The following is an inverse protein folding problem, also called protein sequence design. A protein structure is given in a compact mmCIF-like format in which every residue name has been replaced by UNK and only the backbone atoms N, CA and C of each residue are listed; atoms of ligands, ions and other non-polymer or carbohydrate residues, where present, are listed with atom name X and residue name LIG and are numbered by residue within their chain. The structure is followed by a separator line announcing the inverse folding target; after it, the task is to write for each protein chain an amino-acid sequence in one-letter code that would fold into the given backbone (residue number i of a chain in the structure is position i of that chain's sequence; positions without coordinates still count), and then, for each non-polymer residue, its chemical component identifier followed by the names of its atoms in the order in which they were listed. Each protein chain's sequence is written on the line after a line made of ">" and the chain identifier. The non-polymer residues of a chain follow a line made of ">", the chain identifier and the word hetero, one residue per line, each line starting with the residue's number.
data_IF_040554266831
#
_entry.id   IF_040554266831
#
_cell.length_a   1.000
_cell.length_b   1.000
_cell.length_c   1.000
_cell.angle_alpha   90.00
_cell.angle_beta   90.00
_cell.angle_gamma   90.00
#
_symmetry.space_group_name_H-M   'P 1'
#
loop_
_entity.id
_entity.type
_entity.pdbx_description
1 polymer ?
#
# COMPACT_ATOMS: atom_id res chain seq x y z
N UNK A 1 -18.46 -5.10 -0.65
CA UNK A 1 -17.45 -5.16 -1.56
C UNK A 1 -17.50 -5.25 -2.78
N UNK A 2 -16.66 -3.80 -3.28
CA UNK A 2 -16.67 -3.42 -4.84
C UNK A 2 -16.82 -4.88 -5.58
N UNK A 3 -17.10 -4.32 -7.07
CA UNK A 3 -16.88 -5.27 -7.72
C UNK A 3 -15.07 -4.97 -8.73
N UNK A 4 -14.68 -3.77 -8.65
CA UNK A 4 -12.47 -3.93 -8.81
C UNK A 4 -12.41 -4.54 -7.72
N UNK A 5 -12.45 -4.38 -6.38
CA UNK A 5 -11.66 -5.47 -5.47
C UNK A 5 -11.86 -7.03 -6.00
N UNK A 6 -13.21 -7.55 -5.99
CA UNK A 6 -12.80 -8.67 -6.53
C UNK A 6 -12.43 -9.06 -7.88
N UNK A 7 -12.10 -8.02 -8.75
CA UNK A 7 -11.63 -8.94 -10.15
C UNK A 7 -10.18 -8.41 -9.73
N UNK A 8 -9.55 -8.04 -8.63
CA UNK A 8 -8.41 -8.13 -8.93
C UNK A 8 -7.65 -8.98 -7.88
N UNK A 9 -8.46 -9.01 -6.32
CA UNK A 9 -7.89 -10.11 -5.59
C UNK A 9 -9.35 -10.74 -5.60
N UNK A 10 -8.92 -12.32 -6.01
CA UNK A 10 -9.57 -13.17 -6.09
C UNK A 10 -9.74 -14.38 -5.01
N UNK A 11 -8.66 -13.91 -4.64
CA UNK A 11 -8.42 -14.67 -2.92
C UNK A 11 -9.30 -13.63 -1.82
N UNK A 12 -10.07 -14.12 -0.77
CA UNK A 12 -10.50 -13.98 0.39
C UNK A 12 -9.46 -13.38 1.39
N UNK A 13 -9.60 -12.41 1.65
CA UNK A 13 -8.90 -12.09 2.82
C UNK A 13 -6.78 -11.79 2.19
N UNK A 14 -6.81 -10.96 0.89
CA UNK A 14 -5.78 -10.58 0.18
C UNK A 14 -4.51 -10.49 1.33
N UNK A 15 -3.70 -10.84 1.29
CA UNK A 15 -1.93 -11.05 1.86
C UNK A 15 -1.43 -10.01 0.64
N UNK A 16 -0.98 -8.70 0.53
CA UNK A 16 -0.32 -7.96 -0.21
C UNK A 16 1.21 -7.73 0.35
N UNK A 17 2.12 -8.52 -0.56
CA UNK A 17 3.72 -7.74 0.15
C UNK A 17 4.46 -6.96 -0.60
N UNK A 18 5.25 -5.90 0.11
CA UNK A 18 5.77 -4.60 -0.35
C UNK A 18 6.88 -5.10 -0.78
N UNK A 19 6.65 -5.22 -2.10
CA UNK A 19 8.80 -4.38 -2.66
C UNK A 19 8.84 -2.86 -2.36
N UNK A 20 9.50 -2.84 -1.45
CA UNK A 20 10.06 -1.27 -1.21
C UNK A 20 11.28 -0.87 -2.09
N UNK A 21 11.37 0.15 -3.14
CA UNK A 21 12.32 0.21 -3.71
C UNK A 21 13.21 0.69 -3.31
N UNK A 22 14.66 0.65 -3.82
CA UNK A 22 16.39 1.80 -3.12
C UNK A 22 15.39 3.38 -3.52
N UNK A 23 16.04 4.39 -3.04
CA UNK A 23 15.93 5.82 -3.18
C UNK A 23 16.27 5.68 -4.70
N UNK A 24 15.12 6.89 -5.35
CA UNK A 24 14.86 6.53 -6.75
C UNK A 24 15.38 8.03 -7.05
N UNK A 25 15.92 8.49 -8.35
CA UNK A 25 16.51 9.85 -8.74
C UNK A 25 15.48 10.55 -8.28
N UNK A 26 16.36 11.81 -8.15
CA UNK A 26 15.72 12.65 -7.02
C UNK A 26 15.90 13.24 -5.69
N UNK A 27 15.70 12.14 -5.07
CA UNK A 27 16.04 11.95 -3.30
C UNK A 27 17.63 12.27 -2.92
N UNK A 28 17.57 12.82 -1.54
CA UNK A 28 19.28 12.76 -1.54
C UNK A 28 19.91 11.78 -0.81
N UNK A 29 18.95 10.22 -1.03
CA UNK A 29 19.43 8.99 -0.23
C UNK A 29 19.65 7.89 -1.58
N UNK A 30 19.56 9.12 -3.06
CA UNK A 30 19.95 7.95 -4.10
C UNK A 30 21.06 7.94 -4.48
N UNK A 31 21.85 6.69 -4.82
CA UNK A 31 22.86 5.80 -5.40
C UNK A 31 22.51 5.54 -6.68
N UNK A 32 23.37 6.03 -7.76
CA UNK A 32 23.68 5.48 -8.63
C UNK A 32 24.13 4.31 -9.26
N UNK A 33 24.63 3.51 -7.66
CA UNK A 33 25.99 2.39 -7.73
C UNK A 33 25.04 1.20 -7.88
N UNK A 34 23.74 1.36 -7.14
CA UNK A 34 22.65 0.22 -6.66
C UNK A 34 22.18 0.11 -8.34
N UNK A 35 21.79 -1.03 -8.51
CA UNK A 35 20.85 -1.59 -9.49
C UNK A 35 19.52 -2.04 -8.47
N UNK A 36 19.01 -0.77 -8.61
CA UNK A 36 17.45 -1.03 -8.04
C UNK A 36 16.37 -1.76 -8.78
N UNK A 37 16.58 -2.79 -10.29
CA UNK A 37 15.93 -3.88 -10.81
C UNK A 37 16.43 -5.25 -10.52
N UNK A 38 17.59 -4.59 -10.18
CA UNK A 38 17.84 -6.00 -9.60
C UNK A 38 17.54 -6.53 -8.10
N UNK A 39 17.81 -5.24 -7.38
CA UNK A 39 16.96 -5.33 -5.92
C UNK A 39 15.33 -5.58 -5.95
N UNK A 40 14.85 -4.68 -6.69
CA UNK A 40 12.93 -5.07 -6.35
C UNK A 40 13.19 -6.32 -7.14
N UNK A 41 13.83 -7.06 -8.56
CA UNK A 41 13.46 -8.43 -8.74
C UNK A 41 13.67 -9.54 -7.96
N UNK A 42 14.48 -9.08 -6.73
CA UNK A 42 14.96 -10.23 -5.68
C UNK A 42 13.83 -10.27 -4.79
N UNK A 43 13.16 -8.78 -4.21
CA UNK A 43 12.07 -9.06 -3.22
C UNK A 43 10.77 -9.48 -3.98
N UNK A 44 10.34 -8.97 -5.39
CA UNK A 44 9.70 -9.33 -6.05
C UNK A 44 9.85 -11.23 -6.19
N UNK A 45 10.39 -11.98 -6.33
CA UNK A 45 10.96 -13.14 -6.76
C UNK A 45 10.43 -14.18 -5.64
N UNK A 46 11.12 -13.20 -4.05
CA UNK A 46 10.60 -14.25 -3.24
C UNK A 46 9.16 -13.64 -2.52
N UNK A 47 8.52 -13.14 -2.47
CA UNK A 47 7.13 -12.37 -2.39
C UNK A 47 6.18 -13.71 -3.15
N UNK A 48 6.70 -13.26 -4.30
CA UNK A 48 5.92 -15.09 -5.13
C UNK A 48 5.97 -16.02 -5.11
N UNK A 49 7.59 -16.24 -4.55
CA UNK A 49 7.87 -17.54 -4.45
C UNK A 49 6.95 -18.03 -2.58
N UNK A 50 6.85 -16.86 -1.83
CA UNK A 50 6.11 -17.49 -0.71
C UNK A 50 4.84 -17.60 -0.94
N UNK A 51 4.05 -17.00 -1.73
CA UNK A 51 2.59 -17.61 -2.32
C UNK A 51 1.97 -16.15 -1.97
N UNK A 52 2.11 -15.07 -1.90
CA UNK A 52 1.86 -13.77 -1.71
C UNK A 52 0.57 -13.50 -2.71
N UNK A 53 -0.78 -13.20 -2.04
CA UNK A 53 -2.10 -13.09 -2.78
C UNK A 53 -1.55 -11.91 -4.33
N UNK A 54 -0.92 -10.65 -3.62
CA UNK A 54 -0.47 -9.66 -4.37
C UNK A 54 0.84 -8.71 -3.93
N UNK A 55 1.42 -7.91 -5.20
CA UNK A 55 2.86 -7.50 -4.40
C UNK A 55 2.36 -5.60 -4.97
N UNK A 56 3.17 -5.27 -3.96
CA UNK A 56 2.88 -3.27 -4.21
C UNK A 56 3.96 -2.79 -4.08
N UNK A 57 4.71 -1.92 -5.16
CA UNK A 57 5.65 -1.44 -5.22
C UNK A 57 5.77 0.00 -4.46
N UNK A 58 6.60 0.37 -3.56
CA UNK A 58 6.85 1.98 -3.02
C UNK A 58 8.12 2.18 -3.03
N UNK A 59 8.12 3.67 -3.00
CA UNK A 59 9.03 4.71 -2.80
C UNK A 59 9.51 4.71 -1.14
N UNK A 60 9.44 3.59 -0.19
CA UNK A 60 9.36 4.29 1.08
C UNK A 60 11.22 4.87 1.45
N UNK A 61 12.17 4.62 0.39
CA UNK A 61 13.41 5.08 0.45
C UNK A 61 13.89 6.01 -0.33
N UNK A 62 12.15 7.01 -0.16
CA UNK A 62 12.45 8.27 -1.13
C UNK A 62 12.93 9.40 -0.05
N UNK A 63 13.50 9.13 1.08
CA UNK A 63 13.48 10.04 2.71
C UNK A 63 14.89 11.31 2.04
N UNK A 64 14.02 12.73 2.49
CA UNK A 64 12.84 12.85 3.25
C UNK A 64 11.65 13.38 2.27
N UNK A 65 10.30 12.86 2.92
CA UNK A 65 9.31 12.45 2.12
C UNK A 65 8.94 13.82 1.59
N UNK A 66 8.27 14.01 0.58
CA UNK A 66 7.68 15.14 -0.46
C UNK A 66 5.98 14.98 -0.49
N UNK A 67 5.23 15.77 -0.84
CA UNK A 67 3.85 15.53 -0.78
C UNK A 67 3.43 15.87 -2.67
N UNK A 68 4.85 16.18 -3.23
CA UNK A 68 4.23 15.70 -5.00
C UNK A 68 6.03 15.49 -5.40
N UNK A 69 6.17 14.07 -5.40
CA UNK A 69 7.18 13.30 -6.21
C UNK A 69 7.85 14.12 -7.03
N UNK A 70 9.62 14.15 -7.40
CA UNK A 70 9.83 14.78 -8.70
C UNK A 70 9.55 13.57 -9.54
N UNK A 71 9.69 13.92 -10.99
CA UNK A 71 9.32 13.77 -12.27
C UNK A 71 10.33 12.66 -12.00
N UNK A 72 11.48 12.73 -12.10
CA UNK A 72 12.77 11.37 -12.17
C UNK A 72 12.12 10.33 -11.59
N UNK A 73 11.64 10.46 -9.49
CA UNK A 73 11.40 9.41 -9.33
C UNK A 73 9.70 8.82 -9.79
N UNK A 74 9.01 9.66 -10.32
CA UNK A 74 7.99 8.85 -10.77
C UNK A 74 8.29 8.00 -12.51
N UNK A 75 9.24 8.69 -12.64
CA UNK A 75 9.45 8.36 -13.97
C UNK A 75 10.62 6.79 -13.62
N UNK A 76 11.56 6.40 -13.05
CA UNK A 76 12.06 5.91 -12.42
C UNK A 76 11.48 4.42 -11.69
N UNK A 77 10.15 4.99 -11.55
CA UNK A 77 9.51 3.91 -10.36
C UNK A 77 8.71 3.10 -11.84
N UNK A 78 8.35 3.78 -12.64
CA UNK A 78 7.79 2.90 -13.60
C UNK A 78 8.50 2.43 -14.70
N UNK A 79 9.74 2.77 -14.86
CA UNK A 79 10.85 2.17 -15.68
C UNK A 79 11.49 1.27 -15.07
N UNK A 80 11.74 1.10 -13.62
CA UNK A 80 11.89 -0.43 -12.81
C UNK A 80 10.27 -1.48 -12.98
N UNK A 81 9.55 -0.91 -12.90
CA UNK A 81 8.06 -2.24 -13.03
C UNK A 81 8.07 -2.50 -14.30
N UNK A 82 8.10 -1.71 -15.36
CA UNK A 82 7.90 -1.99 -16.97
C UNK A 82 9.25 -3.15 -17.30
N UNK A 83 10.46 -2.84 -16.43
CA UNK A 83 11.19 -3.83 -16.70
C UNK A 83 11.36 -5.51 -15.90
N UNK A 84 10.59 -5.08 -15.09
CA UNK A 84 9.93 -6.46 -14.22
C UNK A 84 8.33 -7.61 -14.72
N UNK A 85 7.64 -6.72 -15.89
CA UNK A 85 6.30 -6.34 -15.98
C UNK A 85 6.22 -8.15 -16.53
N UNK A 86 7.38 -8.33 -17.26
CA UNK A 86 7.00 -10.07 -17.64
C UNK A 86 7.08 -10.95 -16.84
N UNK A 87 7.54 -10.81 -15.51
CA UNK A 87 8.10 -11.38 -14.65
C UNK A 87 7.14 -11.53 -13.28
N UNK A 88 6.21 -10.93 -13.11
CA UNK A 88 5.13 -10.13 -12.24
C UNK A 88 3.63 -11.41 -12.92
N UNK A 89 3.77 -11.91 -11.21
CA UNK A 89 3.08 -13.03 -12.33
C UNK A 89 1.45 -13.61 -11.11
N UNK A 90 1.42 -12.40 -10.50
CA UNK A 90 0.18 -11.86 -9.42
C UNK A 90 -0.14 -10.32 -9.29
N UNK A 91 -1.33 -10.50 -9.36
CA UNK A 91 -1.96 -8.83 -9.03
C UNK A 91 -0.61 -7.87 -8.72
N UNK A 92 -0.25 -6.65 -8.72
CA UNK A 92 0.20 -5.76 -8.72
C UNK A 92 -0.38 -4.50 -8.29
N UNK A 93 0.28 -3.79 -7.19
CA UNK A 93 0.20 -2.52 -7.12
C UNK A 93 1.06 -1.48 -7.15
N UNK A 94 0.81 0.03 -6.74
CA UNK A 94 1.46 1.26 -6.74
C UNK A 94 1.55 1.91 -5.65
N UNK A 95 2.02 2.65 -4.89
CA UNK A 95 2.33 3.87 -4.09
C UNK A 95 3.62 4.60 -4.14
N UNK A 96 3.61 5.28 -4.37
CA UNK A 96 4.36 6.81 -4.44
C UNK A 96 4.03 7.95 -3.12
N UNK A 97 4.50 7.46 -1.78
CA UNK A 97 4.19 7.65 -0.91
C UNK A 97 3.78 9.20 -0.89
N UNK A 98 2.76 9.67 -0.36
CA UNK A 98 2.11 11.30 -0.26
C UNK A 98 1.94 11.58 -1.54
N UNK A 99 1.92 11.15 -2.69
CA UNK A 99 1.85 11.52 -3.87
C UNK A 99 -0.02 10.95 -4.59
N UNK A 100 -0.74 10.94 -4.58
CA UNK A 100 -1.86 10.37 -4.48
C UNK A 100 -1.75 10.50 -6.73
N UNK A 101 -1.37 11.96 -6.99
CA UNK A 101 -1.70 11.54 -8.08
C UNK A 101 -0.28 11.04 -8.97
N UNK A 102 1.10 11.08 -8.78
CA UNK A 102 2.11 10.26 -9.23
C UNK A 102 1.81 8.52 -8.98
N UNK A 103 1.20 8.38 -8.21
CA UNK A 103 0.40 7.07 -7.70
C UNK A 103 -0.77 6.39 -8.98
N UNK A 104 -1.67 7.60 -9.18
CA UNK A 104 -2.70 7.12 -10.41
C UNK A 104 -1.53 7.32 -11.86
N UNK A 105 -0.55 8.26 -12.00
CA UNK A 105 0.08 8.47 -13.04
C UNK A 105 0.73 7.08 -13.55
N UNK A 106 1.78 6.62 -12.39
CA UNK A 106 2.55 5.72 -12.27
C UNK A 106 1.82 4.45 -12.60
N UNK A 107 0.46 3.72 -11.73
CA UNK A 107 -0.39 2.82 -11.52
C UNK A 107 -0.81 2.49 -12.96
N UNK A 108 -1.34 4.10 -13.88
CA UNK A 108 -1.97 3.78 -15.01
C UNK A 108 -0.52 3.26 -16.27
N UNK A 109 0.48 3.82 -15.88
CA UNK A 109 1.40 3.62 -17.04
C UNK A 109 2.32 1.92 -17.09
N UNK A 110 1.83 1.62 -16.24
CA UNK A 110 2.87 0.24 -15.85
C UNK A 110 1.61 -1.39 -15.93
N UNK A 111 0.46 -0.43 -15.96
CA UNK A 111 -0.82 -1.73 -15.66
C UNK A 111 -0.72 -2.08 -14.59
N UNK A 112 -1.02 -1.80 -13.35
CA UNK A 112 -1.47 -1.67 -11.86
C UNK A 112 -2.36 -2.21 -11.67
N UNK A 113 -2.74 -3.05 -10.79
CA UNK A 113 -4.34 -3.46 -11.18
C UNK A 113 -5.05 -2.49 -9.33
N UNK A 114 -4.05 -2.08 -8.83
CA UNK A 114 -4.56 -1.21 -7.92
C UNK A 114 -3.43 -0.04 -7.49
N UNK A 115 -3.45 1.13 -6.84
CA UNK A 115 -3.10 2.05 -6.47
C UNK A 115 -3.67 1.88 -4.46
N UNK A 116 -2.23 2.56 -3.85
CA UNK A 116 -2.74 2.64 -2.15
C UNK A 116 -2.31 4.36 -2.28
N UNK A 117 -2.98 4.79 -1.19
CA UNK A 117 -2.47 6.16 -1.04
C UNK A 117 -3.62 6.82 -0.04
N UNK A 118 -3.15 8.06 0.95
CA UNK A 118 -4.15 8.96 1.35
C UNK A 118 -4.82 9.79 0.39
N UNK A 119 -6.09 9.86 0.15
CA UNK A 119 -6.59 10.85 -0.77
C UNK A 119 -8.12 11.65 -0.36
N UNK A 120 -8.22 11.14 1.08
CA UNK A 120 -9.05 12.21 1.89
C UNK A 120 -8.69 12.70 3.17
N UNK A 121 -8.99 13.53 3.71
CA UNK A 121 -8.61 14.29 5.09
C UNK A 121 -7.48 15.45 5.32
N UNK A 122 -7.44 15.96 6.48
CA UNK A 122 -6.40 17.08 6.38
C UNK A 122 -5.37 16.68 7.64
N UNK A 123 -4.22 17.00 7.34
CA UNK A 123 -3.17 16.25 8.01
C UNK A 123 -2.36 17.41 8.59
N UNK A 124 -1.76 17.43 9.46
CA UNK A 124 -0.59 17.97 10.04
C UNK A 124 0.32 17.07 10.28
N UNK A 125 1.22 17.17 9.47
CA UNK A 125 2.79 16.35 9.58
C UNK A 125 3.91 17.03 9.66
N UNK A 126 5.23 16.07 9.55
CA UNK A 126 6.64 16.57 9.72
C UNK A 126 6.99 17.84 8.02
N UNK A 127 6.05 17.20 7.24
CA UNK A 127 6.49 17.91 5.78
C UNK A 127 5.43 19.28 5.71
N UNK A 128 4.54 19.33 6.45
CA UNK A 128 3.48 20.67 6.52
C UNK A 128 1.77 20.29 6.69
N UNK A 129 1.28 21.26 6.07
CA UNK A 129 -0.13 20.74 6.35
C UNK A 129 -0.60 20.25 5.04
N UNK A 130 -1.19 19.13 4.61
CA UNK A 130 -1.31 18.35 3.51
C UNK A 130 -3.24 18.11 3.38
N UNK A 131 -3.51 18.30 2.34
CA UNK A 131 -4.62 18.00 1.87
C UNK A 131 -4.91 17.57 0.44
N UNK A 132 -5.39 16.14 0.60
CA UNK A 132 -5.20 15.09 -0.47
C UNK A 132 -6.61 15.38 -0.99
N UNK A 133 -6.69 15.31 -2.76
CA UNK A 133 -7.89 15.44 -3.48
C UNK A 133 -8.33 14.24 -4.15
N UNK A 134 -9.20 12.97 -3.79
CA UNK A 134 -10.19 12.03 -3.85
C UNK A 134 -10.50 12.34 -5.29
N UNK A 135 -11.16 13.38 -5.13
CA UNK A 135 -12.15 13.86 -6.63
C UNK A 135 -11.18 13.53 -7.62
N UNK A 136 -10.24 14.62 -7.87
CA UNK A 136 -9.26 14.66 -8.66
C UNK A 136 -8.76 13.77 -8.61
N UNK A 137 -8.03 12.97 -8.04
CA UNK A 137 -7.52 11.45 -8.45
C UNK A 137 -8.03 10.64 -8.66
N UNK A 138 -9.56 10.32 -8.64
CA UNK A 138 -10.84 9.63 -9.32
C UNK A 138 -10.96 9.99 -11.04
N UNK A 139 -10.97 11.46 -10.89
CA UNK A 139 -11.35 11.42 -12.17
C UNK A 139 -10.09 11.11 -13.11
N UNK A 140 -8.49 11.49 -12.73
CA UNK A 140 -7.56 11.39 -13.34
C UNK A 140 -7.15 9.80 -13.63
N UNK A 141 -7.60 9.11 -12.48
CA UNK A 141 -7.51 7.34 -13.10
C UNK A 141 -8.23 7.24 -14.31
N UNK A 142 -9.93 8.11 -14.16
CA UNK A 142 -10.65 7.71 -15.27
C UNK A 142 -10.37 8.06 -16.67
N UNK A 143 -9.90 9.14 -16.60
CA UNK A 143 -9.26 9.97 -17.81
C UNK A 143 -7.97 9.46 -18.91
N UNK A 144 -7.37 8.61 -17.93
CA UNK A 144 -5.82 7.45 -18.09
C UNK A 144 -6.89 6.63 -18.60
N UNK A 145 -7.89 6.42 -18.89
CA UNK A 145 -8.15 5.00 -19.24
C UNK A 145 -8.15 3.70 -18.25
N UNK A 146 -8.32 4.00 -16.85
CA UNK A 146 -7.89 3.25 -15.90
C UNK A 146 -9.30 3.10 -15.72
N UNK A 147 -10.70 3.30 -15.26
CA UNK A 147 -11.43 2.80 -14.35
C UNK A 147 -11.29 1.73 -14.19
N UNK A 148 -11.10 0.38 -14.39
CA UNK A 148 -10.33 -0.78 -14.08
C UNK A 148 -9.77 -1.04 -12.94
N UNK A 149 -8.76 0.15 -12.62
CA UNK A 149 -7.39 0.14 -11.28
C UNK A 149 -8.52 0.37 -9.66
N UNK A 150 -8.70 -0.67 -9.12
CA UNK A 150 -8.73 -0.57 -7.46
C UNK A 150 -8.23 0.59 -6.66
N UNK A 151 -8.80 1.70 -5.66
CA UNK A 151 -8.41 2.29 -5.34
C UNK A 151 -8.49 2.18 -3.90
N UNK A 152 -7.27 1.80 -3.22
CA UNK A 152 -7.71 1.42 -1.50
C UNK A 152 -7.16 3.14 -0.80
N UNK A 153 -7.70 3.08 0.27
CA UNK A 153 -7.83 4.37 0.58
C UNK A 153 -7.03 4.37 2.21
N UNK A 154 -6.19 4.71 2.64
CA UNK A 154 -5.49 4.83 3.77
C UNK A 154 -6.32 5.82 4.54
N UNK A 155 -6.80 5.54 5.39
CA UNK A 155 -8.05 6.96 6.39
C UNK A 155 -7.03 6.93 7.89
N UNK A 156 -6.20 6.49 7.55
CA UNK A 156 -5.31 6.89 8.94
C UNK A 156 -3.88 6.94 8.17
N UNK A 157 -3.24 8.37 8.23
CA UNK A 157 -2.17 8.60 7.79
C UNK A 157 -0.79 8.43 8.64
N UNK A 158 0.15 7.76 8.39
CA UNK A 158 1.24 7.83 9.15
C UNK A 158 2.33 9.02 8.85
N UNK A 159 3.12 8.62 10.28
CA UNK A 159 3.45 10.67 10.18
C UNK A 159 2.92 11.81 9.93
N UNK A 160 2.17 11.87 10.23
CA UNK A 160 0.64 12.77 10.70
C UNK A 160 -0.43 12.99 11.23
N UNK A 161 -1.16 13.81 12.13
CA UNK A 161 -2.03 13.99 12.55
C UNK A 161 -3.51 14.36 12.09
N UNK A 162 -4.64 13.62 11.80
CA UNK A 162 -5.57 14.07 11.38
C UNK A 162 -5.99 15.76 12.18
N UNK A 163 -6.33 16.63 11.28
CA UNK A 163 -7.01 17.74 11.75
C UNK A 163 -8.72 17.81 12.21
N UNK A 164 -8.96 16.60 11.32
CA UNK A 164 -10.26 16.46 11.58
C UNK A 164 -10.81 15.80 12.80
N UNK A 165 -11.80 16.52 13.56
CA UNK A 165 -12.31 15.61 14.98
C UNK A 165 -13.03 15.01 14.81
N UNK A 166 -13.91 14.58 13.82
CA UNK A 166 -14.29 13.13 13.40
C UNK A 166 -13.92 12.00 14.12
N UNK A 167 -14.65 11.07 14.72
CA UNK A 167 -13.50 9.89 14.97
C UNK A 167 -13.50 9.15 13.49
N UNK A 168 -12.21 8.14 13.75
CA UNK A 168 -11.39 7.08 12.83
C UNK A 168 -12.49 6.73 11.64
N UNK A 169 -13.82 5.85 12.47
CA UNK A 169 -14.82 5.39 11.96
C UNK A 169 -15.93 6.28 11.15
N UNK A 170 -16.00 7.52 12.05
CA UNK A 170 -17.26 8.51 11.18
C UNK A 170 -16.28 8.77 9.97
N UNK A 171 -14.84 9.37 9.87
CA UNK A 171 -13.89 9.65 8.73
C UNK A 171 -13.96 8.15 7.70
N UNK A 172 -13.96 6.96 7.82
CA UNK A 172 -14.01 5.96 6.87
C UNK A 172 -15.32 6.00 6.43
N UNK A 173 -16.27 6.10 7.34
CA UNK A 173 -17.65 6.04 6.24
C UNK A 173 -17.84 7.61 5.47
N UNK A 174 -17.77 8.79 5.84
CA UNK A 174 -17.47 9.61 5.23
C UNK A 174 -16.94 9.67 3.57
N UNK A 175 -15.69 9.18 3.51
CA UNK A 175 -14.61 9.00 2.56
C UNK A 175 -15.73 7.54 1.57
N UNK A 176 -15.58 6.65 2.00
CA UNK A 176 -16.82 5.54 1.61
C UNK A 176 -18.10 6.48 0.58
N UNK A 177 -18.72 7.30 1.21
CA UNK A 177 -20.14 7.44 1.02
C UNK A 177 -19.55 8.73 -0.04
N UNK A 178 -18.48 9.35 0.16
CA UNK A 178 -18.37 10.85 -0.61
C UNK A 178 -17.48 10.54 -2.08
N UNK A 179 -16.49 9.46 -1.48
CA UNK A 179 -15.08 9.17 -2.55
C UNK A 179 -15.25 7.80 -3.08
N UNK A 180 -15.74 7.14 -2.91
CA UNK A 180 -16.05 5.59 -3.30
C UNK A 180 -14.64 5.04 -3.86
N UNK A 181 -14.32 4.82 -2.79
CA UNK A 181 -12.98 4.06 -2.88
C UNK A 181 -13.70 2.31 -2.95
N UNK A 182 -12.00 1.37 -3.17
CA UNK A 182 -12.62 0.00 -3.47
C UNK A 182 -12.48 -0.66 -2.07
N UNK A 183 -11.95 0.06 -1.08
CA UNK A 183 -10.93 -0.58 0.20
C UNK A 183 -10.76 0.77 0.96
N UNK A 184 -11.21 0.25 2.45
CA UNK A 184 -10.25 1.23 3.01
C UNK A 184 -9.20 0.52 3.97
N UNK A 185 -8.00 1.16 3.69
CA UNK A 185 -6.95 0.92 5.15
C UNK A 185 -6.62 1.47 6.32
N UNK A 186 -6.50 0.94 7.47
CA UNK A 186 -6.06 1.66 8.21
C UNK A 186 -4.71 1.14 8.91
N UNK A 187 -4.15 2.21 9.37
CA UNK A 187 -2.64 2.08 9.47
C UNK A 187 -2.27 2.54 10.71
N UNK A 188 -1.06 2.28 11.31
CA UNK A 188 -0.45 2.42 12.89
C UNK A 188 0.24 3.99 12.82
N UNK A 189 0.78 4.56 13.46
CA UNK A 189 1.20 5.88 13.35
C UNK A 189 2.42 6.09 12.81
N UNK A 190 3.43 5.04 12.58
CA UNK A 190 4.68 5.50 11.33
C UNK A 190 4.71 3.46 10.85
N UNK A 191 5.60 3.47 9.89
CA UNK A 191 5.49 2.77 9.13
C UNK A 191 6.04 1.13 10.15
N UNK A 192 5.68 -0.06 10.47
CA UNK A 192 6.01 -0.94 10.90
C UNK A 192 5.28 -1.59 11.98
N UNK A 193 5.12 -0.17 12.73
CA UNK A 193 3.66 0.45 13.82
C UNK A 193 2.33 -0.24 13.28
N UNK A 194 1.69 -0.84 14.41
CA UNK A 194 0.82 -2.17 13.92
C UNK A 194 -0.02 -1.12 14.17
N UNK A 195 -1.53 -0.94 13.28
CA UNK A 195 -2.89 -0.61 13.71
C UNK A 195 -3.43 -0.75 14.75
N UNK A 196 -3.90 -0.17 15.76
CA UNK A 196 -4.87 -0.69 16.79
C UNK A 196 -6.03 -1.46 16.44
N UNK A 197 -5.61 -2.55 17.10
CA UNK A 197 -7.02 -3.50 16.53
C UNK A 197 -8.40 -3.12 16.97
N UNK A 198 -8.79 -2.43 18.09
CA UNK A 198 -9.65 -1.29 18.26
C UNK A 198 -10.36 -0.68 17.27
N UNK A 199 -9.28 0.04 16.67
CA UNK A 199 -9.61 0.87 15.41
C UNK A 199 -9.76 0.49 14.36
N UNK A 200 -9.51 -0.98 13.47
CA UNK A 200 -9.83 -1.81 13.08
C UNK A 200 -11.37 -2.64 12.91
N UNK A 201 -11.38 -2.57 14.64
CA UNK A 201 -12.70 -3.50 14.78
C UNK A 201 -14.01 -2.37 14.43
N UNK A 202 -13.41 -0.76 14.87
CA UNK A 202 -14.57 0.10 14.89
C UNK A 202 -14.58 0.50 13.46
N UNK A 203 -13.64 0.30 12.80
CA UNK A 203 -13.47 0.79 11.16
C UNK A 203 -14.53 -0.05 10.32
N UNK A 204 -14.02 -1.47 10.76
CA UNK A 204 -15.35 -2.68 10.27
C UNK A 204 -16.47 -2.71 10.47
N UNK A 205 -16.93 -2.06 11.94
CA UNK A 205 -18.47 -2.22 12.25
C UNK A 205 -19.20 -1.57 11.77
N UNK A 206 -18.48 -0.44 11.23
CA UNK A 206 -19.56 0.75 10.00
C UNK A 206 -19.27 0.60 8.94
N UNK A 207 -18.05 -0.47 8.19
CA UNK A 207 -18.46 -0.49 6.77
C UNK A 207 -18.33 -1.42 6.55
N UNK A 208 -19.85 -2.77 6.93
CA UNK A 208 -20.01 -4.00 6.60
C UNK A 208 -19.29 -4.22 5.08
N UNK A 209 -20.09 -3.50 4.30
CA UNK A 209 -19.78 -3.85 2.61
C UNK A 209 -18.76 -3.49 2.06
N UNK A 210 -17.77 -2.61 2.52
CA UNK A 210 -16.18 -2.31 1.85
C UNK A 210 -15.73 -2.73 2.81
N UNK A 211 -14.45 -3.04 1.81
CA UNK A 211 -13.48 -4.30 2.60
C UNK A 211 -12.49 -3.30 3.11
N UNK A 212 -12.13 -3.26 4.66
CA UNK A 212 -11.40 -2.74 5.54
C UNK A 212 -9.93 -3.89 5.63
N UNK A 213 -9.44 -3.16 5.76
CA UNK A 213 -7.77 -4.41 5.74
C UNK A 213 -6.50 -3.04 6.78
N UNK A 214 -5.72 -3.87 7.48
CA UNK A 214 -4.50 -3.64 7.55
C UNK A 214 -3.59 -3.23 7.01
N UNK A 215 -2.99 -1.90 6.91
CA UNK A 215 -1.87 -1.20 6.13
C UNK A 215 -0.73 -1.47 6.67
N UNK A 216 -0.63 -1.56 8.22
CA UNK A 216 1.27 -1.42 8.30
C UNK A 216 1.15 -2.05 9.33
N UNK A 217 2.66 -3.06 10.22
CA UNK A 217 2.96 -3.17 11.16
C UNK A 217 2.40 -4.73 11.62
N UNK A 218 1.87 -5.51 10.63
CA UNK A 218 0.99 -7.08 10.32
C UNK A 218 2.44 -7.27 10.87
N UNK A 219 2.72 -8.70 11.77
CA UNK A 219 3.71 -9.61 11.94
C UNK A 219 3.00 -10.74 11.50
N UNK A 220 4.39 -12.13 12.11
CA UNK A 220 3.77 -13.06 11.71
C UNK A 220 2.78 -13.94 12.71
N UNK A 221 3.35 -13.18 13.86
CA UNK A 221 2.77 -13.76 15.15
C UNK A 221 1.38 -13.07 15.30
N UNK A 222 1.17 -11.81 14.52
CA UNK A 222 -0.20 -10.85 14.49
C UNK A 222 -1.27 -11.27 13.52
N UNK A 223 -0.43 -11.74 12.00
CA UNK A 223 -1.00 -11.82 10.83
C UNK A 223 -2.70 -12.66 11.14
N UNK A 224 -2.73 -13.68 12.00
CA UNK A 224 -4.16 -14.67 12.44
C UNK A 224 -5.30 -13.99 12.71
N UNK A 225 -4.95 -12.89 13.98
CA UNK A 225 -5.50 -11.95 14.63
C UNK A 225 -6.34 -10.92 13.97
N UNK A 226 -5.63 -10.17 12.96
CA UNK A 226 -5.80 -9.44 11.94
C UNK A 226 -6.91 -10.12 11.00
N UNK A 227 -6.39 -11.26 10.72
CA UNK A 227 -7.15 -11.66 9.62
C UNK A 227 -8.34 -11.90 9.91
N UNK A 228 -8.96 -12.35 11.44
CA UNK A 228 -10.16 -12.51 12.22
C UNK A 228 -11.03 -11.66 11.44
N UNK A 229 -10.36 -10.02 11.94
CA UNK A 229 -11.43 -8.50 11.58
C UNK A 229 -11.41 -8.51 10.22
N UNK A 230 -9.74 -8.23 9.67
CA UNK A 230 -10.10 -6.93 8.37
C UNK A 230 -9.71 -8.15 7.25
N UNK A 231 -10.45 -7.47 6.41
CA UNK A 231 -11.03 -8.17 4.93
C UNK A 231 -9.55 -8.24 4.35
N UNK A 232 -8.19 -8.35 4.63
CA UNK A 232 -6.84 -8.87 4.24
C UNK A 232 -5.70 -7.70 5.05
N UNK A 233 -4.84 -7.83 4.58
CA UNK A 233 -3.66 -6.98 4.71
C UNK A 233 -2.43 -6.66 3.52
N UNK A 234 -1.55 -5.77 4.38
CA UNK A 234 -0.39 -5.00 3.39
C UNK A 234 1.17 -5.21 4.71
N UNK A 235 1.83 -6.00 4.24
CA UNK A 235 2.83 -6.05 5.15
C UNK A 235 4.12 -6.06 4.18
N UNK A 236 5.16 -4.95 4.65
CA UNK A 236 6.51 -4.83 4.32
C UNK A 236 7.68 -5.37 5.43
N UNK A 237 7.91 -3.84 6.55
CA UNK A 237 8.97 -4.56 7.04
C UNK A 237 9.22 -5.90 7.78
N UNK A 238 8.11 -7.12 8.66
CA UNK A 238 7.79 -7.79 9.17
C UNK A 238 8.53 -9.08 7.61
N UNK A 239 8.46 -8.57 6.79
CA UNK A 239 9.02 -9.41 5.61
C UNK A 239 10.52 -9.55 5.61
N UNK A 240 11.28 -8.20 5.79
CA UNK A 240 12.70 -8.25 5.45
C UNK A 240 13.19 -8.64 6.30
N UNK A 241 14.80 -8.90 6.69
CA UNK A 241 15.99 -9.15 7.09
C UNK A 241 15.80 -8.54 8.14
N UNK A 242 15.81 -9.22 9.43
CA UNK A 242 16.17 -8.90 10.49
C UNK A 242 14.55 -7.52 11.25
N UNK A 243 13.68 -7.69 10.24
CA UNK A 243 12.62 -6.92 10.38
C UNK A 243 13.01 -5.30 10.02
N UNK A 244 14.08 -5.20 9.23
CA UNK A 244 14.18 -4.32 9.40
C UNK A 244 13.72 -3.11 7.79
N UNK A 245 13.01 -2.51 8.21
CA UNK A 245 12.16 -2.34 6.70
C UNK A 245 13.30 -1.33 5.27
N UNK A 246 14.31 -1.26 5.90
CA UNK A 246 15.76 -0.64 5.25
C UNK A 246 16.29 -1.92 4.25
N UNK A 247 15.79 -3.09 4.55
CA UNK A 247 16.73 -4.28 4.14
C UNK A 247 15.49 -4.74 2.99
N UNK A 248 16.39 -5.86 2.46
CA UNK A 248 15.66 -6.81 1.31
C UNK A 248 14.63 -7.75 2.01
N UNK A 249 13.55 -7.97 1.15
CA UNK A 249 13.20 -9.10 1.43
C UNK A 249 13.95 -10.61 2.16
N UNK A 250 13.37 -10.98 3.00
CA UNK A 250 14.06 -12.32 3.89
C UNK A 250 13.38 -13.34 3.01
N UNK A 251 13.66 -14.23 2.60
CA UNK A 251 12.20 -15.58 1.72
C UNK A 251 11.79 -16.44 2.99
N UNK A 252 13.08 -16.60 3.84
CA UNK A 252 12.44 -17.48 4.80
C UNK A 252 11.40 -16.94 5.31
N UNK A 253 11.41 -15.51 5.77
CA UNK A 253 10.05 -14.82 6.70
C UNK A 253 9.02 -14.78 5.73
N UNK A 254 9.62 -14.32 4.52
CA UNK A 254 8.07 -14.41 3.42
C UNK A 254 7.78 -15.64 3.35
N UNK A 255 8.20 -16.74 3.76
CA UNK A 255 7.22 -18.25 3.24
C UNK A 255 7.42 -18.50 4.38
N UNK A 256 7.56 -18.36 6.12
CA UNK A 256 6.92 -18.54 6.93
C UNK A 256 5.80 -17.80 7.77
N UNK A 257 5.69 -16.37 7.16
CA UNK A 257 4.67 -15.49 6.87
C UNK A 257 3.51 -16.39 6.21
N UNK A 258 3.69 -16.29 5.26
CA UNK A 258 2.36 -17.41 4.23
C UNK A 258 2.11 -18.38 4.71
N UNK A 259 3.13 -19.67 5.20
CA UNK A 259 2.78 -20.87 6.06
C UNK A 259 1.37 -20.39 6.89
N UNK A 260 1.70 -19.30 7.77
CA UNK A 260 0.91 -18.88 9.10
C UNK A 260 -0.66 -18.70 8.56
N UNK A 261 -0.16 -17.33 7.20
CA UNK A 261 -1.95 -17.12 6.66
C UNK A 261 -2.58 -18.61 5.83
N UNK A 262 -1.85 -19.11 5.53
CA UNK A 262 -2.36 -20.72 5.05
C UNK A 262 -3.47 -21.47 6.18
N UNK A 263 -2.13 -21.40 7.47
CA UNK A 263 -3.08 -22.02 8.57
C UNK A 263 -4.13 -21.56 8.83
N UNK A 264 -4.43 -20.77 8.96
CA UNK A 264 -5.74 -19.27 9.08
C UNK A 264 -6.88 -19.36 8.29
N UNK A 265 -6.51 -19.72 7.10
CA UNK A 265 -7.36 -19.53 5.77
C UNK A 265 -8.15 -20.82 5.61
N UNK A 266 -7.34 -22.43 6.47
CA UNK A 266 -7.98 -23.37 6.18
C UNK A 266 -8.98 -24.19 7.31
#
# INVERSE_FOLDING_TARGET
>A
MTARFRTVFVTSKPVIGMVHLGALPGTPLYDPSVDLIAAARADLHALQAAGFDAVMFGNENDRPYEFQVDAASSAMMAYVIGQLRAEITVPFGVNMLWDPMASVAVGAATGAGFIREIFTGTYASDMGVWSPDAGKAMRYRDRLGRSDMAMLFNVSAEFAHSLDQRSLPDRARSAVFSSIPDAVLVSGQITGEAAAMSDLEAVKAVLPDTPVMANTGVKHDTVADVLRVADGCIVGSSLKFDGDTWKPVDPDRAQDFMDRVRATRA
#
